data_IF_362081462352
#
_entry.id   IF_362081462352
#
_cell.length_a   1.000
_cell.length_b   1.000
_cell.length_c   1.000
_cell.angle_alpha   90.00
_cell.angle_beta   90.00
_cell.angle_gamma   90.00
#
_symmetry.space_group_name_H-M   'P 1'
#
loop_
_entity.id
_entity.type
_entity.pdbx_description
1 polymer ?
#
# COMPACT_ATOMS: atom_id res chain seq x y z
N UNK A 1 12.01 -12.29 0.95
CA UNK A 1 12.10 -10.97 1.06
C UNK A 1 10.49 -10.06 0.67
N UNK A 2 9.86 -9.38 1.82
CA UNK A 2 8.56 -8.41 0.81
C UNK A 2 8.75 -8.15 -0.28
N UNK A 3 7.57 -8.66 -0.89
CA UNK A 3 7.68 -8.31 -2.51
C UNK A 3 7.02 -7.01 -2.43
N UNK A 4 7.20 -5.71 -2.50
CA UNK A 4 6.68 -3.89 -3.02
C UNK A 4 6.47 -4.72 -4.75
N UNK A 5 4.60 -4.23 -4.97
CA UNK A 5 4.17 -3.58 -6.04
C UNK A 5 4.01 -2.69 -5.96
N UNK A 6 3.77 -2.00 -7.01
CA UNK A 6 3.34 -0.60 -8.29
C UNK A 6 2.91 -1.11 -8.92
N UNK A 7 1.29 0.12 -9.11
CA UNK A 7 0.67 0.44 -10.42
C UNK A 7 0.44 1.56 -10.15
N UNK A 8 0.00 2.33 -11.88
CA UNK A 8 0.23 3.58 -12.37
C UNK A 8 -0.96 3.20 -12.84
N UNK A 9 -2.01 3.75 -13.10
CA UNK A 9 -3.22 4.18 -13.82
C UNK A 9 -3.39 5.88 -14.51
N UNK A 10 -2.55 5.87 -16.02
CA UNK A 10 -2.63 7.31 -15.88
C UNK A 10 -4.11 7.88 -16.68
N UNK A 11 -4.89 7.10 -16.56
CA UNK A 11 -6.36 7.48 -16.78
C UNK A 11 -7.43 7.30 -16.12
N UNK A 12 -7.04 7.33 -14.77
CA UNK A 12 -8.40 7.11 -13.91
C UNK A 12 -7.61 8.48 -12.74
N UNK A 13 -8.70 9.22 -12.44
CA UNK A 13 -8.53 9.96 -11.71
C UNK A 13 -7.42 11.21 -11.88
N UNK A 14 -6.85 11.36 -12.83
CA UNK A 14 -5.98 12.49 -13.46
C UNK A 14 -4.61 11.34 -12.53
N UNK A 15 -4.49 10.20 -13.12
CA UNK A 15 -3.13 9.27 -12.56
C UNK A 15 -3.38 8.81 -11.36
N UNK A 16 -3.58 7.32 -11.27
CA UNK A 16 -3.72 7.06 -9.81
C UNK A 16 -2.50 5.98 -9.54
N UNK A 17 -1.60 6.32 -8.46
CA UNK A 17 -0.65 5.38 -7.95
C UNK A 17 -1.13 4.27 -6.93
N UNK A 18 -0.98 3.15 -7.01
CA UNK A 18 -0.82 2.42 -5.64
C UNK A 18 0.17 1.74 -5.47
N UNK A 19 0.43 1.67 -3.92
CA UNK A 19 1.36 0.90 -3.86
C UNK A 19 1.26 0.18 -2.82
N UNK A 20 1.87 -1.31 -2.57
CA UNK A 20 0.85 -2.69 -2.01
C UNK A 20 2.67 -3.20 -1.59
N UNK A 21 2.60 -3.60 -0.46
CA UNK A 21 4.03 -4.02 0.46
C UNK A 21 2.98 -5.43 0.95
N UNK A 22 3.87 -6.74 0.08
CA UNK A 22 3.50 -8.62 0.79
C UNK A 22 4.43 -8.88 1.32
N UNK A 23 4.29 -9.83 2.68
CA UNK A 23 4.87 -10.31 3.52
C UNK A 23 4.75 -11.37 3.39
N UNK A 24 5.64 -12.53 3.35
CA UNK A 24 4.66 -14.05 3.40
C UNK A 24 5.89 -14.81 4.68
N UNK A 25 5.12 -15.02 5.65
CA UNK A 25 5.93 -15.87 6.52
C UNK A 25 5.48 -17.14 7.28
N UNK A 26 5.85 -17.81 7.71
CA UNK A 26 5.13 -19.11 8.50
C UNK A 26 5.89 -18.65 9.76
N UNK A 27 4.72 -18.25 10.75
CA UNK A 27 4.43 -17.90 12.26
C UNK A 27 4.00 -19.73 12.99
N UNK A 28 3.24 -20.39 12.11
CA UNK A 28 2.79 -21.84 12.46
C UNK A 28 3.69 -22.75 13.17
N UNK A 29 3.17 -23.61 14.17
CA UNK A 29 4.09 -24.78 14.07
C UNK A 29 4.00 -25.58 13.02
N UNK A 30 2.74 -25.43 12.20
CA UNK A 30 2.24 -26.75 11.14
C UNK A 30 3.11 -25.71 9.89
N UNK A 31 3.74 -26.47 9.50
CA UNK A 31 4.77 -26.17 8.43
C UNK A 31 3.69 -25.86 7.11
N UNK A 32 2.55 -26.21 6.96
CA UNK A 32 2.08 -26.44 6.02
C UNK A 32 1.20 -24.65 6.03
N UNK A 33 1.02 -24.03 6.79
CA UNK A 33 0.34 -22.48 7.25
C UNK A 33 1.58 -21.87 6.68
N UNK A 34 1.05 -20.83 5.46
CA UNK A 34 1.77 -19.55 5.55
C UNK A 34 0.79 -18.15 6.07
N UNK A 35 1.27 -17.46 6.59
CA UNK A 35 0.88 -16.42 6.93
C UNK A 35 1.15 -15.34 5.47
N UNK A 36 0.70 -14.77 5.38
CA UNK A 36 0.57 -13.41 4.42
C UNK A 36 -0.16 -12.22 5.06
N UNK A 37 1.07 -11.24 4.93
CA UNK A 37 0.43 -9.90 5.71
C UNK A 37 0.72 -8.64 4.04
N UNK A 38 -0.21 -7.99 3.83
CA UNK A 38 -0.36 -6.55 2.69
C UNK A 38 -0.33 -5.50 3.70
N UNK A 39 0.27 -4.48 3.34
CA UNK A 39 0.08 -2.90 3.13
C UNK A 39 -0.16 -2.58 1.72
N UNK A 40 -1.44 -1.68 1.92
CA UNK A 40 -1.39 -1.17 0.39
C UNK A 40 -1.50 0.61 0.84
N UNK A 41 -1.78 1.29 0.17
CA UNK A 41 -1.75 2.54 -0.24
C UNK A 41 -1.88 3.31 -1.76
N UNK A 42 -3.02 4.06 -2.24
CA UNK A 42 -2.91 4.51 -2.92
C UNK A 42 -3.20 5.94 -3.09
N UNK A 43 -3.30 6.77 -4.03
CA UNK A 43 -3.16 8.08 -4.47
C UNK A 43 -3.56 8.46 -5.61
N UNK A 44 -4.72 9.34 -5.85
CA UNK A 44 -4.99 9.97 -7.29
C UNK A 44 -4.21 11.48 -7.87
N UNK A 45 -4.54 12.09 -9.11
CA UNK A 45 -3.94 13.00 -9.59
C UNK A 45 -2.70 13.31 -9.53
N UNK A 46 -1.68 12.34 -9.65
CA UNK A 46 -0.72 11.96 -9.97
C UNK A 46 -0.58 12.04 -11.65
N UNK A 47 -0.03 13.42 -11.85
CA UNK A 47 -0.46 13.44 -13.44
C UNK A 47 1.01 14.27 -13.73
N UNK A 48 2.21 14.71 -12.69
CA UNK A 48 3.60 15.20 -13.08
C UNK A 48 4.44 14.97 -11.79
N UNK A 49 5.35 15.32 -12.48
CA UNK A 49 6.65 15.26 -11.87
C UNK A 49 6.14 16.11 -10.47
N UNK A 50 6.72 15.74 -8.81
CA UNK A 50 6.39 16.70 -7.80
C UNK A 50 6.25 16.02 -6.85
N UNK A 51 5.46 16.68 -5.84
CA UNK A 51 5.07 15.98 -4.03
C UNK A 51 4.06 16.45 -4.01
N UNK A 52 3.19 14.82 -3.32
CA UNK A 52 1.58 14.48 -3.09
C UNK A 52 1.55 13.95 -1.59
N UNK A 53 0.85 14.26 -1.02
CA UNK A 53 0.75 13.99 0.33
C UNK A 53 -0.41 13.07 0.44
N UNK A 54 -0.12 12.42 1.34
CA UNK A 54 -0.94 10.88 1.89
C UNK A 54 -1.74 11.57 3.00
N UNK A 55 -3.08 12.39 2.55
CA UNK A 55 -3.79 13.00 3.48
C UNK A 55 -4.85 12.87 3.74
N UNK A 56 -5.83 13.19 5.06
CA UNK A 56 -7.31 12.92 5.08
C UNK A 56 -8.27 13.95 3.80
N UNK A 57 -7.47 14.89 3.62
CA UNK A 57 -8.39 15.59 2.53
C UNK A 57 -8.01 15.11 1.20
N UNK A 58 -7.53 13.82 0.93
CA UNK A 58 -7.38 13.51 -0.46
C UNK A 58 -8.43 12.39 -0.06
N UNK A 59 -9.53 12.38 -0.80
CA UNK A 59 -10.84 11.36 -0.98
C UNK A 59 -9.77 9.79 -1.65
N UNK A 60 -9.52 10.28 -2.42
CA UNK A 60 -8.29 9.35 -3.28
C UNK A 60 -7.70 8.52 -2.52
N UNK A 61 -6.84 9.25 -1.38
CA UNK A 61 -6.08 8.41 -0.77
C UNK A 61 -6.95 7.21 -0.05
N UNK A 62 -6.21 5.73 -0.06
CA UNK A 62 -7.55 4.58 0.58
C UNK A 62 -6.01 4.03 1.03
N UNK A 63 -6.10 3.44 2.05
CA UNK A 63 -5.30 2.01 2.81
C UNK A 63 -6.24 1.18 2.99
N UNK A 64 -5.19 0.59 2.89
CA UNK A 64 -5.54 -1.18 3.59
C UNK A 64 -4.64 -1.94 4.66
N UNK A 65 -4.48 -2.70 5.32
CA UNK A 65 -3.91 -3.71 6.12
C UNK A 65 -4.73 -4.91 6.08
N UNK A 66 -3.92 -5.98 5.57
CA UNK A 66 -4.59 -7.47 5.92
C UNK A 66 -3.41 -8.88 5.82
N UNK A 67 -4.10 -9.53 7.37
CA UNK A 67 -3.24 -10.59 7.73
C UNK A 67 -4.22 -11.87 6.79
N UNK A 68 -3.73 -12.70 6.33
CA UNK A 68 -4.28 -14.21 5.60
C UNK A 68 -3.61 -14.79 5.96
N UNK A 69 -3.89 -16.39 5.82
CA UNK A 69 -3.66 -17.50 6.35
C UNK A 69 -4.23 -18.53 4.95
N UNK A 70 -3.11 -19.08 4.58
CA UNK A 70 -2.81 -20.21 3.44
C UNK A 70 -2.60 -21.32 3.85
N UNK A 71 -3.00 -22.60 3.72
CA UNK A 71 -2.83 -23.61 3.62
C UNK A 71 -3.39 -24.84 2.46
N UNK A 72 -2.19 -25.21 1.67
CA UNK A 72 -2.59 -25.77 0.53
C UNK A 72 -3.72 -26.74 0.02
N UNK A 73 -4.24 -26.90 1.10
CA UNK A 73 -5.36 -27.93 1.53
C UNK A 73 -6.73 -27.14 1.49
N UNK A 74 -6.87 -25.82 2.06
CA UNK A 74 -7.72 -25.12 2.16
C UNK A 74 -8.03 -23.57 1.43
N UNK A 75 -9.46 -22.80 1.36
CA UNK A 75 -9.06 -21.41 1.16
C UNK A 75 -8.52 -20.37 2.04
N UNK A 76 -7.65 -19.54 1.44
CA UNK A 76 -7.16 -18.41 1.93
C UNK A 76 -8.18 -18.03 3.43
N UNK A 77 -7.95 -18.12 4.42
CA UNK A 77 -8.49 -17.15 5.31
C UNK A 77 -8.14 -15.59 5.54
N UNK A 78 -8.81 -15.29 5.65
CA UNK A 78 -8.32 -13.67 6.15
C UNK A 78 -8.51 -13.73 7.73
N UNK A 79 -7.63 -13.12 8.59
CA UNK A 79 -7.31 -13.10 10.22
C UNK A 79 -7.67 -11.88 10.72
N UNK A 80 -7.07 -10.80 9.53
CA UNK A 80 -7.40 -9.36 10.14
C UNK A 80 -7.69 -8.87 8.57
N UNK A 81 -8.47 -7.78 8.65
CA UNK A 81 -8.55 -6.76 7.90
C UNK A 81 -8.91 -4.97 8.03
N UNK A 82 -8.02 -4.55 7.73
CA UNK A 82 -8.04 -2.76 8.51
C UNK A 82 -8.07 -2.16 7.46
N UNK A 83 -9.48 -1.49 7.12
CA UNK A 83 -9.76 -0.44 6.18
C UNK A 83 -9.55 0.96 6.87
N UNK A 84 -8.63 2.07 6.07
CA UNK A 84 -8.33 3.04 6.87
C UNK A 84 -8.96 4.07 5.91
N UNK A 85 -9.88 4.51 6.50
CA UNK A 85 -10.88 5.29 5.71
C UNK A 85 -10.98 6.96 6.39
N UNK A 86 -11.43 7.60 5.99
CA UNK A 86 -11.58 9.13 6.35
C UNK A 86 -11.12 9.46 7.82
N UNK A 87 -12.08 8.91 8.68
CA UNK A 87 -11.90 8.73 10.31
C UNK A 87 -10.39 8.54 10.64
N UNK A 88 -10.00 7.72 9.93
CA UNK A 88 -8.52 7.48 10.07
C UNK A 88 -7.14 8.17 10.16
N UNK A 89 -6.27 8.46 10.37
CA UNK A 89 -5.13 9.11 10.16
C UNK A 89 -3.99 8.36 9.35
N UNK A 90 -4.32 9.02 7.98
CA UNK A 90 -3.05 8.82 6.81
C UNK A 90 -2.48 10.21 6.51
N UNK A 91 -0.87 9.73 7.00
CA UNK A 91 0.09 10.63 6.66
C UNK A 91 0.80 10.28 5.74
N UNK A 92 1.69 11.60 4.94
CA UNK A 92 3.14 10.84 4.73
C UNK A 92 3.11 11.74 3.19
N UNK A 93 4.36 11.20 2.47
CA UNK A 93 4.88 12.24 0.72
C UNK A 93 4.97 10.81 0.08
N UNK A 94 4.34 11.56 -0.93
CA UNK A 94 4.71 10.74 -2.54
C UNK A 94 5.79 11.75 -3.08
N UNK A 95 7.41 11.49 -3.85
CA UNK A 95 7.96 12.26 -4.33
C UNK A 95 8.08 11.51 -5.95
N UNK A 96 7.65 12.30 -6.97
CA UNK A 96 7.62 11.21 -8.08
C UNK A 96 8.55 12.50 -8.36
N UNK A 97 9.51 11.89 -8.84
CA UNK A 97 10.87 12.46 -9.49
C UNK A 97 11.17 11.93 -11.23
N UNK A 98 10.28 11.44 -11.83
CA UNK A 98 10.06 10.94 -12.83
C UNK A 98 8.62 10.48 -13.26
N UNK A 99 8.22 11.14 -14.59
CA UNK A 99 6.67 10.42 -15.01
C UNK A 99 6.73 10.77 -16.44
N UNK A 100 7.28 9.81 -17.54
CA UNK A 100 7.22 9.96 -19.27
C UNK A 100 6.31 8.28 -19.01
N UNK A 101 4.88 8.75 -19.65
CA UNK A 101 3.68 8.05 -20.15
C UNK A 101 4.25 7.28 -21.62
N UNK A 102 5.19 8.09 -22.58
CA UNK A 102 5.53 7.56 -23.80
C UNK A 102 6.42 6.67 -23.51
N UNK A 103 7.59 6.40 -22.82
CA UNK A 103 8.21 5.85 -22.12
C UNK A 103 8.38 4.68 -21.39
N UNK A 104 6.91 5.03 -20.61
CA UNK A 104 6.69 4.05 -19.50
C UNK A 104 7.73 4.23 -18.11
N UNK A 105 7.99 5.55 -18.11
CA UNK A 105 9.00 5.58 -17.07
C UNK A 105 7.71 6.16 -15.78
N UNK A 106 7.99 5.27 -14.85
CA UNK A 106 7.62 6.49 -13.27
C UNK A 106 8.55 5.74 -12.47
N UNK A 107 9.19 6.59 -11.45
CA UNK A 107 10.23 6.85 -10.91
C UNK A 107 10.05 7.92 -9.20
N UNK A 108 10.04 7.45 -8.12
CA UNK A 108 10.18 8.24 -6.98
C UNK A 108 10.29 7.21 -5.56
N UNK A 109 10.31 8.80 -4.72
CA UNK A 109 10.22 8.05 -3.55
C UNK A 109 9.06 8.38 -2.24
N UNK A 110 8.93 7.22 -1.44
CA UNK A 110 7.61 7.80 -0.53
C UNK A 110 7.96 7.40 0.87
N UNK A 111 7.07 7.92 1.72
CA UNK A 111 7.02 7.49 2.78
C UNK A 111 5.63 7.48 3.69
N UNK A 112 4.86 6.94 4.71
CA UNK A 112 3.78 6.82 4.40
C UNK A 112 3.66 6.47 6.30
N UNK A 113 3.05 6.90 6.92
CA UNK A 113 2.33 6.38 8.67
C UNK A 113 0.76 6.24 8.24
N UNK A 114 -0.46 5.20 8.36
CA UNK A 114 -1.53 4.90 9.14
C UNK A 114 -1.15 4.68 10.53
N UNK A 115 -2.38 5.49 11.12
CA UNK A 115 -3.05 5.29 12.41
C UNK A 115 -4.39 5.18 12.09
N UNK A 116 -4.89 4.27 13.08
CA UNK A 116 -6.20 4.10 13.12
C UNK A 116 -7.12 4.79 14.12
N UNK A 117 -8.23 5.53 14.12
CA UNK A 117 -8.35 6.45 15.37
C UNK A 117 -9.60 5.86 16.18
N UNK A 118 -10.17 4.40 15.78
CA UNK A 118 -11.08 3.76 16.91
C UNK A 118 -9.91 2.58 17.14
N UNK A 119 -10.02 2.23 18.32
CA UNK A 119 -9.01 1.31 19.22
C UNK A 119 -9.65 0.07 19.72
N UNK A 120 -10.89 -0.10 19.52
CA UNK A 120 -12.34 -1.20 19.26
C UNK A 120 -12.19 -2.35 18.14
N UNK A 121 -11.75 -2.06 17.00
CA UNK A 121 -11.13 -3.02 16.16
C UNK A 121 -10.33 -3.49 16.37
N UNK A 122 -9.70 -4.88 15.93
CA UNK A 122 -8.95 -5.66 15.57
C UNK A 122 -7.39 -5.17 15.12
N UNK A 123 -7.78 -4.22 14.77
CA UNK A 123 -6.93 -3.40 13.95
C UNK A 123 -5.83 -2.02 15.11
N UNK A 124 -5.53 -2.24 16.17
CA UNK A 124 -4.05 -1.49 16.80
C UNK A 124 -2.67 -1.13 15.76
N UNK A 125 -2.80 -1.51 14.41
CA UNK A 125 -1.46 -1.72 13.71
C UNK A 125 -1.46 -0.13 13.36
N UNK A 126 -0.44 0.91 14.24
CA UNK A 126 -0.11 1.68 13.26
C UNK A 126 1.29 1.13 12.47
N UNK A 127 0.90 1.41 10.86
CA UNK A 127 1.97 0.83 9.98
C UNK A 127 2.51 2.19 9.54
N UNK A 128 3.68 2.14 9.76
CA UNK A 128 4.57 2.94 9.22
C UNK A 128 5.60 2.49 8.41
N UNK A 129 5.69 3.37 6.70
CA UNK A 129 6.66 3.26 6.02
C UNK A 129 7.56 4.54 5.92
N UNK A 130 8.74 4.24 6.66
CA UNK A 130 9.97 5.29 6.51
C UNK A 130 10.23 5.76 5.52
N UNK A 131 11.02 5.02 4.49
CA UNK A 131 11.66 5.01 3.34
C UNK A 131 11.31 4.00 2.27
N UNK A 132 10.88 4.81 1.07
CA UNK A 132 10.39 4.05 0.49
C UNK A 132 11.17 4.48 -1.64
N UNK A 133 11.67 3.84 -2.48
CA UNK A 133 11.91 3.96 -3.46
C UNK A 133 11.88 3.06 -4.73
N UNK A 134 11.25 3.71 -5.72
CA UNK A 134 10.82 3.20 -6.75
C UNK A 134 11.23 3.30 -8.42
N UNK A 135 11.36 2.57 -9.07
CA UNK A 135 11.62 2.70 -10.36
C UNK A 135 10.81 2.14 -11.53
N UNK A 136 9.98 1.87 -11.97
CA UNK A 136 8.89 1.22 -13.01
C UNK A 136 9.34 1.77 -14.28
N UNK A 137 9.80 0.77 -15.50
CA UNK A 137 10.14 0.69 -16.52
C UNK A 137 8.87 -0.60 -17.18
N UNK A 138 8.19 -0.22 -17.81
CA UNK A 138 7.16 -0.69 -18.39
C UNK A 138 7.71 -1.32 -20.02
N UNK A 139 8.29 -2.53 -20.10
CA UNK A 139 9.01 -3.02 -21.10
C UNK A 139 8.09 -2.87 -22.35
#
# INVERSE_FOLDING_TARGET
MPGIRFSYDPTWNGGTLSIKAKYWFRDSKDINIATIENVSISLGRVSKPGRYFFNNADSLALADYTIRTQNEKEAIKTIRHCYFDISDTRSGILNITKLDRNKGILAGTFEFTLTRSNPLTNCNSVVKITEGRFDLLSR
#
